data_IF_322837977826
#
_entry.id   IF_322837977826
#
_cell.length_a   1.000
_cell.length_b   1.000
_cell.length_c   1.000
_cell.angle_alpha   90.00
_cell.angle_beta   90.00
_cell.angle_gamma   90.00
#
_symmetry.space_group_name_H-M   'P 1'
#
loop_
_entity.id
_entity.type
_entity.pdbx_description
1 polymer ?
#
# COMPACT_ATOMS: atom_id res chain seq x y z
N UNK A 1 -42.19 -5.12 14.29
CA UNK A 1 -41.01 -4.80 15.00
C UNK A 1 -39.79 -4.85 14.34
N UNK A 2 -39.13 -3.82 13.76
CA UNK A 2 -38.32 -3.53 13.08
C UNK A 2 -36.62 -4.17 14.03
N UNK A 3 -36.23 -5.20 12.59
CA UNK A 3 -34.56 -4.98 13.07
C UNK A 3 -34.08 -5.13 12.00
N UNK A 4 -33.52 -4.36 11.01
CA UNK A 4 -32.83 -4.45 10.08
C UNK A 4 -31.70 -4.65 10.36
N UNK A 5 -30.87 -5.94 10.18
CA UNK A 5 -29.65 -6.46 10.08
C UNK A 5 -29.11 -6.33 8.92
N UNK A 6 -28.83 -4.73 8.58
CA UNK A 6 -27.35 -4.18 7.76
C UNK A 6 -25.99 -4.47 8.22
N UNK A 7 -26.04 -5.63 7.62
CA UNK A 7 -24.34 -6.10 7.83
C UNK A 7 -23.58 -5.66 6.82
N UNK A 8 -23.43 -4.13 7.28
CA UNK A 8 -22.62 -3.30 6.05
C UNK A 8 -21.62 -4.04 5.54
N UNK A 9 -21.61 -4.31 4.30
CA UNK A 9 -20.14 -4.75 3.73
C UNK A 9 -19.48 -3.50 3.97
N UNK A 10 -18.37 -3.25 4.26
CA UNK A 10 -17.43 -2.19 3.85
C UNK A 10 -16.89 -2.70 2.11
N UNK A 11 -17.52 -1.97 1.32
CA UNK A 11 -17.49 -1.57 -0.05
C UNK A 11 -15.94 -1.31 -0.37
N UNK A 12 -14.51 -1.93 0.06
CA UNK A 12 -13.22 -1.69 -0.31
C UNK A 12 -13.23 -0.85 -1.45
N UNK A 13 -12.27 0.53 -1.22
CA UNK A 13 -12.10 1.30 -2.47
C UNK A 13 -11.10 0.46 -3.67
N UNK A 14 -11.25 0.49 -4.76
CA UNK A 14 -10.23 1.04 -5.76
C UNK A 14 -9.06 1.22 -5.48
N UNK A 15 -9.17 2.24 -4.98
CA UNK A 15 -7.43 2.71 -4.11
C UNK A 15 -7.18 2.29 -2.66
N UNK A 16 -7.33 1.46 -2.14
CA UNK A 16 -7.09 0.78 -1.22
C UNK A 16 -6.30 -0.42 -0.80
N UNK A 17 -5.21 -0.30 -0.56
CA UNK A 17 -3.44 -0.88 0.08
C UNK A 17 -4.23 -1.41 1.42
N UNK A 18 -3.94 -2.93 1.18
CA UNK A 18 -4.18 -3.79 2.54
C UNK A 18 -2.38 -4.46 2.77
N UNK A 19 -2.44 -3.75 4.20
CA UNK A 19 -1.00 -3.66 4.78
C UNK A 19 -0.80 -5.12 5.43
N UNK A 20 0.02 -5.81 5.99
CA UNK A 20 0.46 -7.27 6.44
C UNK A 20 1.53 -6.69 7.49
N UNK A 21 2.10 -7.69 8.42
CA UNK A 21 2.79 -7.66 9.03
C UNK A 21 3.29 -6.77 10.03
N UNK A 22 2.90 -6.41 10.34
CA UNK A 22 2.64 -4.80 11.33
C UNK A 22 2.65 -5.36 12.71
N UNK A 23 3.64 -4.28 12.93
CA UNK A 23 4.38 -4.67 14.38
C UNK A 23 3.03 -4.02 15.45
N UNK A 24 2.79 -4.74 16.75
CA UNK A 24 2.07 -4.20 17.78
C UNK A 24 2.19 -3.12 18.09
N UNK A 25 3.47 -2.39 17.95
CA UNK A 25 3.87 -0.77 18.17
C UNK A 25 3.65 0.24 17.43
N UNK A 26 2.79 -0.10 15.96
CA UNK A 26 2.82 0.49 14.94
C UNK A 26 1.21 1.15 15.33
N UNK A 27 1.06 2.68 15.08
CA UNK A 27 0.14 3.31 15.31
C UNK A 27 -0.90 3.53 14.27
N UNK A 28 -2.41 4.28 14.45
CA UNK A 28 -2.56 4.90 12.96
C UNK A 28 -2.02 6.01 12.41
N UNK A 29 -1.11 6.53 13.63
CA UNK A 29 -0.91 8.14 13.03
C UNK A 29 0.87 7.85 12.36
N UNK A 30 1.49 6.65 13.08
CA UNK A 30 2.52 6.16 12.26
C UNK A 30 2.37 5.66 10.81
N UNK A 31 1.44 4.66 10.73
CA UNK A 31 0.85 4.28 9.17
C UNK A 31 0.23 5.37 8.47
N UNK A 32 -0.52 6.52 8.80
CA UNK A 32 -0.90 7.82 8.20
C UNK A 32 0.73 8.65 7.60
N UNK A 33 1.44 8.87 8.79
CA UNK A 33 2.40 9.37 8.54
C UNK A 33 3.61 8.50 7.34
N UNK A 34 3.93 7.36 7.58
CA UNK A 34 4.37 6.58 6.09
C UNK A 34 3.65 6.71 4.77
N UNK A 35 2.92 6.61 5.04
CA UNK A 35 1.30 6.65 3.79
C UNK A 35 1.37 7.84 3.45
N UNK A 36 1.61 8.84 3.66
CA UNK A 36 1.46 10.47 3.48
C UNK A 36 2.51 10.82 2.40
N UNK A 37 3.62 10.03 2.27
CA UNK A 37 4.97 9.84 1.42
C UNK A 37 4.28 9.78 0.27
N UNK A 38 3.55 8.97 0.34
CA UNK A 38 2.59 8.16 -1.31
C UNK A 38 1.43 9.10 -2.22
N UNK A 39 0.90 9.52 -0.85
CA UNK A 39 0.06 10.92 -1.16
C UNK A 39 -1.05 11.28 0.19
N UNK A 40 -2.18 11.72 -0.70
CA UNK A 40 -2.84 12.35 0.85
C UNK A 40 -3.84 10.90 0.96
N UNK A 41 -3.88 10.35 2.53
CA UNK A 41 -4.55 9.06 3.05
C UNK A 41 -6.21 9.66 3.20
N UNK A 42 -7.03 9.09 2.55
CA UNK A 42 -8.57 9.38 2.65
C UNK A 42 -8.81 8.94 4.06
N UNK A 43 -8.61 7.65 3.93
CA UNK A 43 -9.08 6.77 5.09
C UNK A 43 -7.97 5.40 5.47
N UNK A 44 -7.84 4.92 6.76
CA UNK A 44 -7.34 4.35 7.35
C UNK A 44 -7.79 3.56 8.58
N UNK A 45 -8.11 2.06 8.50
CA UNK A 45 -8.70 1.12 9.20
C UNK A 45 -7.48 0.29 9.84
N UNK A 46 -7.27 0.12 11.30
CA UNK A 46 -5.96 -1.10 11.76
C UNK A 46 -6.99 -2.28 11.92
N UNK A 47 -6.70 -4.02 11.91
CA UNK A 47 -7.07 -4.69 12.09
C UNK A 47 -6.35 -5.37 13.00
N UNK A 48 -6.85 -6.27 13.94
CA UNK A 48 -6.39 -7.05 15.01
C UNK A 48 -6.66 -8.81 14.36
N UNK A 49 -5.52 -9.08 13.97
CA UNK A 49 -6.21 -10.68 13.30
C UNK A 49 -5.47 -11.35 15.09
N UNK A 50 -6.56 -12.21 15.69
CA UNK A 50 -7.08 -12.97 16.43
C UNK A 50 -6.78 -14.55 16.09
N UNK A 51 -7.20 -14.83 15.31
CA UNK A 51 -7.00 -16.36 14.99
C UNK A 51 -5.54 -17.29 14.63
N UNK A 52 -4.71 -16.13 14.50
CA UNK A 52 -3.23 -16.84 14.42
C UNK A 52 -2.88 -16.80 15.48
N UNK A 53 -1.98 -17.60 16.20
CA UNK A 53 -1.18 -18.00 17.17
C UNK A 53 0.23 -16.97 16.91
N UNK A 54 0.38 -16.15 16.22
CA UNK A 54 0.71 -14.63 16.63
C UNK A 54 -0.18 -13.54 16.11
N UNK A 55 -0.06 -12.53 16.94
CA UNK A 55 -1.04 -11.26 16.89
C UNK A 55 -0.46 -10.71 15.50
N UNK A 56 -1.24 -10.98 14.12
CA UNK A 56 -0.69 -10.15 12.90
C UNK A 56 -1.46 -8.96 13.38
N UNK A 57 -0.79 -8.06 13.04
CA UNK A 57 -2.00 -6.78 12.96
C UNK A 57 -2.08 -6.60 11.59
N UNK A 58 -2.98 -5.74 10.64
CA UNK A 58 -2.64 -5.31 9.22
C UNK A 58 -3.82 -4.19 9.36
N UNK A 59 -3.76 -3.65 8.25
CA UNK A 59 -4.33 -2.23 7.97
C UNK A 59 -4.67 -2.14 6.54
N UNK A 60 -5.74 -1.39 6.31
CA UNK A 60 -6.66 -0.95 4.98
C UNK A 60 -6.12 0.54 5.47
N UNK A 61 -5.47 0.89 4.12
CA UNK A 61 -5.14 2.71 3.74
C UNK A 61 -5.91 2.51 2.30
N UNK A 62 -7.06 3.54 2.36
CA UNK A 62 -7.60 4.45 1.10
C UNK A 62 -6.53 5.49 0.66
N UNK A 63 -6.67 5.51 -1.08
CA UNK A 63 -5.88 7.27 -1.13
C UNK A 63 -6.69 7.34 -1.65
N UNK A 64 -6.91 8.61 -1.56
CA UNK A 64 -7.42 9.89 -2.60
C UNK A 64 -7.70 9.61 -3.99
N UNK A 65 -5.68 9.43 -4.32
CA UNK A 65 -5.56 8.92 -5.90
C UNK A 65 -4.79 7.96 -6.20
N UNK A 66 -5.07 7.62 -7.60
CA UNK A 66 -4.26 6.39 -8.24
C UNK A 66 -2.92 6.66 -7.80
N UNK A 67 -1.95 7.79 -8.23
CA UNK A 67 -0.49 7.85 -8.17
C UNK A 67 0.03 7.03 -6.77
N UNK A 68 -0.53 7.51 -5.57
CA UNK A 68 -0.49 7.53 -4.18
C UNK A 68 -0.53 6.13 -3.99
N UNK A 69 -1.89 5.27 -4.71
CA UNK A 69 -1.97 3.84 -4.24
C UNK A 69 -1.02 2.79 -5.04
N UNK A 70 -0.32 3.27 -6.30
CA UNK A 70 0.41 2.73 -6.63
C UNK A 70 1.72 2.97 -6.21
N UNK A 71 1.89 4.04 -5.91
CA UNK A 71 3.01 4.06 -4.68
C UNK A 71 3.55 3.30 -4.00
N UNK A 72 2.58 3.51 -2.89
CA UNK A 72 2.06 2.36 -2.10
C UNK A 72 2.41 1.11 -2.14
N UNK A 73 2.32 0.37 -3.17
CA UNK A 73 2.39 -0.88 -3.57
C UNK A 73 3.68 -0.71 -4.07
N UNK A 74 5.04 -0.05 -3.96
CA UNK A 74 6.39 -0.32 -4.86
C UNK A 74 7.19 -0.17 -3.32
N UNK A 75 6.00 0.12 -2.00
CA UNK A 75 6.74 0.04 -0.88
C UNK A 75 6.41 -1.01 0.19
N UNK A 76 6.37 -2.41 -0.95
CA UNK A 76 6.30 -4.03 0.16
C UNK A 76 7.52 -4.12 0.16
N UNK A 77 7.94 -5.12 1.24
CA UNK A 77 9.00 -4.84 2.41
C UNK A 77 9.55 -4.45 2.78
N UNK A 78 9.45 -3.29 3.00
CA UNK A 78 9.71 -1.97 3.94
C UNK A 78 9.45 -1.82 4.83
N UNK A 79 10.59 -1.40 5.51
CA UNK A 79 10.69 -1.07 7.08
C UNK A 79 9.82 -0.42 7.56
N UNK A 80 8.88 -0.82 8.54
CA UNK A 80 7.74 -0.18 9.49
C UNK A 80 8.41 -0.57 10.51
N UNK A 81 8.57 0.68 11.54
CA UNK A 81 9.02 0.16 13.03
C UNK A 81 10.05 -0.32 13.21
N UNK A 82 9.87 -1.80 13.38
CA UNK A 82 10.56 -2.84 13.68
C UNK A 82 10.65 -4.02 12.55
N UNK A 83 9.59 -4.03 11.73
CA UNK A 83 9.35 -5.51 10.89
C UNK A 83 9.29 -4.60 9.29
N UNK A 84 9.13 -5.66 8.14
CA UNK A 84 9.25 -5.37 7.02
C UNK A 84 7.75 -5.67 7.09
N UNK A 85 7.09 -4.66 6.34
CA UNK A 85 5.61 -5.01 6.07
C UNK A 85 5.47 -5.36 4.39
N UNK A 86 3.90 -5.62 4.40
CA UNK A 86 4.11 -6.36 2.91
C UNK A 86 2.40 -5.68 2.33
N UNK A 87 2.99 -5.23 1.91
CA UNK A 87 1.71 -4.09 0.60
C UNK A 87 1.12 -4.65 -0.10
N UNK A 88 -0.32 -5.12 -0.37
CA UNK A 88 -1.11 -5.83 -1.54
C UNK A 88 -2.22 -5.04 -1.58
N UNK A 89 -2.52 -4.82 -2.91
CA UNK A 89 -4.03 -4.45 -3.30
C UNK A 89 -4.89 -4.87 -2.79
N UNK A 90 -5.86 -4.10 -1.83
CA UNK A 90 -7.09 -4.55 -1.18
C UNK A 90 -8.18 -5.19 -2.26
N UNK A 91 -8.30 -6.18 -1.98
CA UNK A 91 -9.78 -6.99 -3.19
C UNK A 91 -11.07 -6.15 -2.34
N UNK A 92 -11.34 -5.49 -4.20
CA UNK A 92 -12.54 -6.30 -4.66
C UNK A 92 -12.46 -5.89 -5.91
N UNK A 93 -12.90 -6.67 -6.97
CA UNK A 93 -12.03 -6.33 -8.39
C UNK A 93 -13.44 -5.43 -9.18
N UNK A 94 -12.72 -4.31 -9.39
CA UNK A 94 -13.05 -3.21 -10.82
C UNK A 94 -11.37 -3.03 -11.00
N UNK A 95 -10.84 -3.29 -11.80
CA UNK A 95 -9.43 -3.04 -12.42
C UNK A 95 -10.71 -1.79 -14.26
N UNK A 96 -11.23 -0.77 -13.63
CA UNK A 96 -11.60 -0.08 -15.19
C UNK A 96 -10.62 -0.36 -16.08
N UNK A 97 -10.48 -1.03 -16.71
CA UNK A 97 -9.94 -1.41 -18.05
C UNK A 97 -9.54 -0.02 -18.68
N UNK A 98 -8.05 0.97 -17.99
CA UNK A 98 -8.08 1.56 -18.71
C UNK A 98 -8.21 1.51 -20.27
N UNK A 99 -8.57 2.29 -21.28
CA UNK A 99 -8.85 2.27 -22.67
C UNK A 99 -7.43 2.72 -23.02
N UNK A 100 -6.89 1.30 -23.34
CA UNK A 100 -5.20 1.30 -24.21
C UNK A 100 -5.29 2.18 -24.45
N UNK A 101 -5.38 3.61 -24.18
CA UNK A 101 -4.03 4.88 -25.59
C UNK A 101 -3.38 6.02 -24.24
N UNK A 102 -3.86 5.51 -23.12
CA UNK A 102 -3.10 6.30 -22.46
C UNK A 102 -1.79 5.53 -21.02
N UNK A 103 -1.50 4.49 -21.70
CA UNK A 103 -0.19 4.27 -21.57
C UNK A 103 0.79 4.10 -21.86
N UNK A 104 1.30 4.92 -23.14
CA UNK A 104 2.23 5.30 -24.36
C UNK A 104 2.89 6.44 -23.90
N UNK A 105 2.87 7.52 -22.59
CA UNK A 105 3.65 8.33 -22.21
C UNK A 105 3.91 8.84 -20.80
N UNK A 106 4.04 7.67 -20.24
CA UNK A 106 4.40 7.27 -18.19
C UNK A 106 5.76 7.15 -18.34
N UNK A 107 6.95 8.25 -18.50
CA UNK A 107 8.36 8.40 -18.40
C UNK A 107 8.10 8.14 -16.90
N UNK A 108 7.68 8.31 -16.26
CA UNK A 108 7.50 7.32 -14.92
C UNK A 108 7.65 6.38 -14.63
N UNK A 109 6.90 5.27 -15.28
CA UNK A 109 7.85 4.05 -15.18
C UNK A 109 9.29 3.47 -15.26
N UNK A 110 9.60 4.36 -16.73
CA UNK A 110 11.51 4.29 -17.24
C UNK A 110 11.78 4.79 -16.09
N UNK A 111 11.47 6.08 -15.09
CA UNK A 111 12.31 6.60 -14.14
C UNK A 111 11.81 5.99 -13.02
N UNK A 112 11.09 5.06 -12.46
CA UNK A 112 11.25 4.36 -11.14
C UNK A 112 11.80 2.96 -11.56
N UNK A 113 11.84 2.11 -12.66
CA UNK A 113 12.60 1.43 -12.77
C UNK A 113 14.07 1.28 -13.21
N UNK A 114 14.72 2.98 -13.74
CA UNK A 114 16.07 3.20 -14.19
C UNK A 114 16.54 3.62 -12.35
N UNK A 115 15.36 4.43 -11.48
CA UNK A 115 15.92 3.91 -10.35
C UNK A 115 16.27 3.10 -9.25
N UNK A 116 15.52 1.95 -9.65
CA UNK A 116 15.92 0.76 -8.85
C UNK A 116 17.12 0.14 -9.70
N UNK A 117 17.02 0.34 -10.71
CA UNK A 117 18.40 -0.04 -11.78
C UNK A 117 19.75 0.63 -11.77
N UNK A 118 19.37 1.70 -11.58
CA UNK A 118 20.69 2.74 -11.37
C UNK A 118 21.85 2.80 -9.90
N UNK A 119 20.57 2.35 -8.54
CA UNK A 119 21.78 2.20 -7.43
C UNK A 119 22.05 1.03 -7.31
N UNK A 120 21.72 -0.72 -8.42
CA UNK A 120 22.17 -1.55 -8.19
C UNK A 120 23.85 -1.83 -8.94
N UNK A 121 24.10 -0.46 -9.58
CA UNK A 121 25.34 -0.51 -10.47
C UNK A 121 26.59 0.48 -10.29
N UNK A 122 25.98 1.12 -9.17
CA UNK A 122 27.59 2.39 -8.57
C UNK A 122 27.84 1.96 -7.75
N UNK A 123 28.59 0.54 -7.18
CA UNK A 123 29.39 0.09 -6.32
C UNK A 123 30.49 -0.78 -7.07
N UNK A 124 31.48 -0.64 -8.39
CA UNK A 124 32.44 -0.94 -8.79
C UNK A 124 32.98 -0.23 -10.23
N UNK A 125 33.18 1.04 -9.54
CA UNK A 125 34.27 1.99 -10.48
C UNK A 125 34.78 3.01 -9.25
N UNK A 126 34.99 2.84 -8.19
CA UNK A 126 36.18 3.06 -7.59
C UNK A 126 36.99 2.30 -6.69
N UNK A 127 37.93 1.77 -6.79
CA UNK A 127 39.35 1.07 -5.99
C UNK A 127 39.94 0.84 -7.06
N UNK A 128 41.12 2.09 -6.78
CA UNK A 128 42.10 2.22 -7.40
C UNK A 128 43.26 1.47 -6.39
#
# INVERSE_FOLDING_TARGET
>A
MSSGSSSGRRIIQELTVQVLNLSPKVTAADLDHFFSYCGNVQELCIFRNKDQSFSQYSALVTFAHPFAFQTALLLDDAILADQPIRVLPALDLAIPIISDDDYASSTTLLLIFWMKYNVMYLDNENSG
#
